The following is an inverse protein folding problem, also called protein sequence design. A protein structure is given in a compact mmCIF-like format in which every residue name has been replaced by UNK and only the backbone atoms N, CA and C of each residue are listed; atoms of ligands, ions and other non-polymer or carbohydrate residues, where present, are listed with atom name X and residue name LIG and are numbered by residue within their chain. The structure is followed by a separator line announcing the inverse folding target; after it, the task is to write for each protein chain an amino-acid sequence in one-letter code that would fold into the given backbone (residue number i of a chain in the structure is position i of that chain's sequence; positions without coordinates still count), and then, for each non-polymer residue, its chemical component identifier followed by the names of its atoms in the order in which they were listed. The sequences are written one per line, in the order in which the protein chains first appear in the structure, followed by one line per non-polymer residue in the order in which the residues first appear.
data_IF_740392457053
#
_entry.id   IF_740392457053
#
_cell.length_a   1.000
_cell.length_b   1.000
_cell.length_c   1.000
_cell.angle_alpha   90.00
_cell.angle_beta   90.00
_cell.angle_gamma   90.00
#
_symmetry.space_group_name_H-M   'P 1'
#
loop_
_entity.id
_entity.type
_entity.pdbx_description
1 polymer ?
#
# COMPACT_ATOMS: atom_id res chain seq x y z
N UNK A 1 16.69 -2.14 3.92
CA UNK A 1 15.64 -1.93 3.63
C UNK A 1 14.45 -0.75 3.76
N UNK A 2 14.15 0.13 2.86
CA UNK A 2 13.37 0.99 3.59
C UNK A 2 11.68 0.79 4.53
N UNK A 3 11.37 1.72 5.21
CA UNK A 3 10.20 1.79 6.25
C UNK A 3 9.55 2.84 5.74
N UNK A 4 8.03 2.69 5.04
CA UNK A 4 7.36 3.57 4.49
C UNK A 4 6.10 3.39 5.25
N UNK A 5 4.98 4.06 5.22
CA UNK A 5 3.66 3.84 5.46
C UNK A 5 2.66 4.24 4.07
N UNK A 6 1.46 3.90 4.84
CA UNK A 6 0.12 4.39 3.69
C UNK A 6 -1.15 4.57 4.82
N UNK A 7 -1.64 5.60 4.58
CA UNK A 7 -2.76 5.71 5.33
C UNK A 7 -3.78 5.95 4.24
N UNK A 8 -5.28 5.70 4.71
CA UNK A 8 -6.84 5.65 4.87
C UNK A 8 -6.86 6.85 4.85
N UNK A 9 -6.91 8.24 4.17
CA UNK A 9 -6.86 9.72 4.64
C UNK A 9 -7.72 9.87 5.27
N UNK A 10 -7.71 10.48 6.42
CA UNK A 10 -8.38 10.90 7.98
C UNK A 10 -8.29 12.59 7.81
N UNK A 11 -9.05 13.17 8.82
CA UNK A 11 -8.48 14.86 8.87
C UNK A 11 -7.13 15.19 9.52
N UNK A 12 -6.87 13.88 10.69
CA UNK A 12 -5.75 14.12 11.10
C UNK A 12 -4.98 13.67 10.60
N UNK A 13 -4.85 12.69 9.75
CA UNK A 13 -3.79 12.15 8.72
C UNK A 13 -2.66 13.15 7.75
N UNK A 14 -2.41 14.06 7.93
CA UNK A 14 -1.74 15.57 8.15
C UNK A 14 -0.58 15.64 9.03
N UNK A 15 -1.45 15.36 10.69
CA UNK A 15 -0.50 15.31 11.86
C UNK A 15 0.31 13.87 12.20
N UNK A 16 -0.43 12.65 11.48
CA UNK A 16 0.22 11.32 11.02
C UNK A 16 1.49 11.29 10.36
N UNK A 17 1.45 11.66 8.91
CA UNK A 17 2.40 12.00 8.48
C UNK A 17 3.22 12.95 8.98
N UNK A 18 3.25 14.13 9.78
CA UNK A 18 4.47 14.99 10.66
C UNK A 18 4.99 13.77 10.94
N UNK A 19 3.99 12.96 12.22
CA UNK A 19 4.79 12.08 13.34
C UNK A 19 5.38 11.34 12.47
N UNK A 20 4.93 10.34 11.65
CA UNK A 20 5.97 9.52 10.03
C UNK A 20 7.18 9.58 10.32
N UNK A 21 7.47 11.78 9.91
CA UNK A 21 8.32 12.62 9.75
C UNK A 21 9.39 11.94 10.73
N UNK A 22 9.09 12.00 11.76
CA UNK A 22 9.99 12.15 12.77
C UNK A 22 10.09 10.93 13.58
N UNK A 23 9.66 9.71 13.30
CA UNK A 23 9.84 8.57 13.41
C UNK A 23 10.66 7.71 12.36
N UNK A 24 11.34 8.70 11.76
CA UNK A 24 12.08 8.55 10.52
C UNK A 24 11.83 7.16 9.31
N UNK A 25 10.31 6.99 8.81
CA UNK A 25 9.61 6.68 7.72
C UNK A 25 10.32 7.77 6.92
N UNK A 26 10.65 6.47 5.33
CA UNK A 26 10.87 7.01 4.63
C UNK A 26 10.30 8.22 3.55
N UNK A 27 8.66 7.26 3.02
CA UNK A 27 7.95 7.65 2.34
C UNK A 27 6.36 7.72 3.53
N UNK A 28 5.74 8.44 2.79
CA UNK A 28 4.04 8.61 3.72
C UNK A 28 3.24 8.84 2.18
N UNK A 29 2.26 7.44 1.92
CA UNK A 29 1.15 7.51 0.97
C UNK A 29 -0.33 7.39 1.54
N UNK A 30 -0.64 7.88 0.75
CA UNK A 30 -2.23 7.92 1.09
C UNK A 30 -3.14 7.28 -0.17
N UNK A 31 -4.13 6.63 0.44
CA UNK A 31 -5.47 6.31 -0.46
C UNK A 31 -6.23 7.15 -1.55
N UNK A 32 -6.68 6.71 -2.67
CA UNK A 32 -7.42 7.56 -3.68
C UNK A 32 -8.47 7.35 -3.59
N UNK A 33 -9.63 7.16 -2.84
CA UNK A 33 -10.90 6.84 -2.56
C UNK A 33 -11.99 7.43 -1.86
N UNK A 34 -11.96 8.69 -2.60
CA UNK A 34 -13.02 9.86 -2.48
C UNK A 34 -14.84 9.79 -1.55
N UNK A 35 -14.90 8.33 -2.08
CA UNK A 35 -16.41 8.41 -0.94
C UNK A 35 -16.39 7.44 -0.15
N UNK A 36 -14.69 7.43 0.08
CA UNK A 36 -14.80 6.57 1.62
C UNK A 36 -13.48 7.39 2.61
N UNK A 37 -12.81 7.99 2.04
CA UNK A 37 -12.05 8.82 3.29
C UNK A 37 -11.85 10.32 3.16
N UNK A 38 -11.22 11.17 3.04
CA UNK A 38 -10.46 12.47 2.94
C UNK A 38 -10.07 12.64 1.59
N UNK A 39 -9.99 14.21 1.06
CA UNK A 39 -9.58 14.07 0.06
C UNK A 39 -8.16 14.27 -0.12
N UNK A 40 -7.38 13.24 -0.86
CA UNK A 40 -6.47 13.17 -1.23
C UNK A 40 -5.19 14.78 -1.46
N UNK A 41 -5.61 15.24 -2.63
CA UNK A 41 -4.95 16.24 -2.62
C UNK A 41 -4.59 17.34 -1.32
N UNK A 42 -5.96 17.45 -0.64
CA UNK A 42 -5.68 18.46 0.95
C UNK A 42 -5.27 17.49 1.33
N UNK A 43 -5.28 16.76 1.98
CA UNK A 43 -4.41 15.80 2.99
C UNK A 43 -2.77 16.06 2.56
N UNK A 44 -2.58 15.92 1.58
CA UNK A 44 -1.36 15.52 0.77
C UNK A 44 -0.37 17.37 1.02
N UNK A 45 -1.08 18.48 0.25
CA UNK A 45 -1.20 19.67 0.58
C UNK A 45 -0.91 19.84 2.03
N UNK A 46 -1.78 19.67 2.71
CA UNK A 46 -1.66 19.80 4.19
C UNK A 46 -0.45 18.93 4.87
N UNK A 47 -0.23 18.15 4.65
CA UNK A 47 1.24 17.20 4.78
C UNK A 47 2.48 17.85 4.17
N UNK A 48 2.67 18.08 2.88
CA UNK A 48 3.32 18.78 2.55
C UNK A 48 4.43 19.82 3.18
N UNK A 49 2.94 20.95 3.61
CA UNK A 49 3.55 22.32 3.78
C UNK A 49 4.04 22.25 5.57
N UNK A 50 4.16 21.40 6.07
CA UNK A 50 4.17 20.91 7.37
C UNK A 50 5.39 19.81 7.96
N UNK A 51 6.05 19.34 6.44
CA UNK A 51 6.94 18.37 6.58
C UNK A 51 8.04 18.71 5.46
N UNK A 52 9.31 18.28 6.05
CA UNK A 52 10.64 18.51 5.41
C UNK A 52 11.46 17.84 4.33
N UNK A 53 10.95 16.20 4.97
CA UNK A 53 12.45 15.13 4.43
C UNK A 53 11.46 14.22 3.92
N UNK A 54 10.53 13.83 4.25
CA UNK A 54 9.23 12.39 4.08
C UNK A 54 9.07 12.62 2.65
N UNK A 55 9.12 11.66 1.69
CA UNK A 55 8.41 11.73 0.54
C UNK A 55 6.80 11.42 0.78
N UNK A 56 6.22 12.17 -0.34
CA UNK A 56 4.35 12.35 -0.28
C UNK A 56 4.29 11.56 -1.41
N UNK A 57 3.35 10.56 -1.36
CA UNK A 57 2.57 10.02 -2.72
C UNK A 57 1.04 9.54 -2.44
N UNK A 58 0.63 9.06 -3.69
CA UNK A 58 -0.43 8.63 -3.98
C UNK A 58 -0.71 6.84 -4.24
N UNK A 59 -1.38 6.49 -3.45
CA UNK A 59 -1.47 4.64 -3.66
C UNK A 59 -2.65 4.21 -3.61
N UNK A 60 -3.55 4.24 -4.89
CA UNK A 60 -3.12 5.08 -6.22
C UNK A 60 -3.99 5.80 -7.23
N UNK A 61 -3.32 6.97 -7.72
CA UNK A 61 -4.59 7.39 -8.49
C UNK A 61 -5.29 6.65 -10.06
N UNK A 62 -6.44 6.64 -9.87
CA UNK A 62 -7.42 5.78 -11.04
C UNK A 62 -8.21 6.38 -11.80
N UNK A 63 -7.42 6.13 -13.37
CA UNK A 63 -7.98 6.75 -14.57
C UNK A 63 -9.57 7.23 -14.32
N UNK A 64 -10.16 6.36 -13.46
CA UNK A 64 -11.93 6.21 -14.13
C UNK A 64 -12.17 7.75 -12.91
N UNK A 65 -11.02 7.69 -11.61
CA UNK A 65 -11.96 8.59 -10.45
C UNK A 65 -11.94 10.62 -11.06
N UNK A 66 -10.98 10.79 -11.71
CA UNK A 66 -10.38 11.95 -12.27
C UNK A 66 -10.11 12.02 -13.87
N UNK A 67 -10.53 12.98 -14.23
CA UNK A 67 -9.54 13.26 -15.67
C UNK A 67 -8.19 13.44 -15.78
N UNK A 68 -7.71 13.18 -17.08
CA UNK A 68 -6.01 12.78 -16.64
C UNK A 68 -5.33 14.57 -16.40
N UNK A 69 -6.08 15.66 -16.83
CA UNK A 69 -5.16 16.38 -16.48
C UNK A 69 -5.54 16.87 -14.95
N UNK A 70 -6.82 17.07 -14.22
CA UNK A 70 -7.08 16.90 -13.02
C UNK A 70 -6.29 16.27 -12.35
N UNK A 71 -5.23 15.13 -12.62
CA UNK A 71 -4.51 14.26 -11.78
C UNK A 71 -2.95 14.88 -12.34
N UNK A 72 -2.63 14.99 -13.64
CA UNK A 72 -1.69 16.09 -13.59
C UNK A 72 -1.30 17.48 -13.13
N UNK A 73 -2.37 18.15 -12.90
CA UNK A 73 -2.53 19.10 -11.99
C UNK A 73 -2.04 19.38 -10.88
N UNK A 74 -2.82 18.39 -10.02
CA UNK A 74 -2.77 17.92 -8.68
C UNK A 74 -1.33 17.74 -8.36
N UNK A 75 -0.54 16.62 -9.50
CA UNK A 75 0.60 16.18 -9.00
C UNK A 75 1.57 17.37 -9.36
N UNK A 76 1.04 17.94 -10.31
CA UNK A 76 2.24 19.20 -10.75
C UNK A 76 2.54 20.13 -9.12
N UNK A 77 1.24 20.49 -8.68
CA UNK A 77 1.06 21.14 -7.30
C UNK A 77 1.89 20.51 -6.32
N UNK A 78 1.80 19.78 -6.42
CA UNK A 78 2.09 18.98 -5.41
C UNK A 78 3.57 18.37 -5.59
N UNK A 79 4.25 18.24 -6.01
CA UNK A 79 5.76 18.28 -7.24
C UNK A 79 6.24 19.70 -6.42
N UNK A 80 5.46 20.70 -6.97
CA UNK A 80 6.14 22.23 -6.47
C UNK A 80 6.34 22.74 -5.02
N UNK A 81 5.42 21.92 -4.77
CA UNK A 81 4.93 22.50 -3.08
C UNK A 81 5.94 21.57 -2.21
N UNK A 82 6.33 20.04 -2.54
CA UNK A 82 7.41 19.16 -2.16
C UNK A 82 8.52 19.12 -2.99
N UNK A 83 9.21 19.79 -3.86
CA UNK A 83 10.39 19.66 -4.83
C UNK A 83 11.31 18.21 -4.38
N UNK A 84 10.94 17.59 -5.01
CA UNK A 84 11.72 16.35 -4.93
C UNK A 84 11.39 15.24 -3.94
N UNK A 85 9.89 15.30 -3.54
CA UNK A 85 9.84 14.73 -2.34
C UNK A 85 8.39 14.34 -2.89
N UNK A 86 7.87 14.66 -3.96
CA UNK A 86 6.30 13.76 -4.18
C UNK A 86 6.69 12.80 -5.37
N UNK A 87 5.63 11.26 -4.91
CA UNK A 87 5.67 10.42 -5.87
C UNK A 87 4.26 9.77 -6.56
N UNK A 88 4.04 9.88 -7.63
CA UNK A 88 2.74 9.68 -8.40
C UNK A 88 2.37 7.81 -8.24
N UNK A 89 1.73 6.95 -7.81
CA UNK A 89 0.99 5.88 -7.81
C UNK A 89 -0.13 5.87 -8.32
N UNK A 90 -0.05 5.19 -9.58
CA UNK A 90 -1.33 4.68 -10.31
C UNK A 90 -1.52 3.13 -10.56
N UNK A 91 -2.75 3.15 -10.60
CA UNK A 91 -3.55 2.00 -10.82
C UNK A 91 -4.34 1.49 -11.56
N UNK A 92 -5.38 0.21 -11.24
CA UNK A 92 -5.97 -0.16 -12.26
C UNK A 92 -7.54 0.46 -11.21
N UNK A 93 -7.35 0.52 -9.93
CA UNK A 93 -8.56 0.81 -9.39
C UNK A 93 -9.67 0.27 -9.20
N UNK A 94 -8.97 -1.32 -8.10
CA UNK A 94 -10.11 -2.14 -7.85
C UNK A 94 -11.49 -1.73 -7.04
N UNK A 95 -11.02 -1.16 -5.58
CA UNK A 95 -12.29 -0.75 -5.08
C UNK A 95 -12.90 0.27 -5.34
N UNK A 96 -11.78 1.78 -5.79
CA UNK A 96 -12.89 2.95 -6.67
C UNK A 96 -13.45 2.68 -7.60
N UNK A 97 -13.19 1.87 -8.60
CA UNK A 97 -14.23 1.52 -9.75
C UNK A 97 -15.23 0.53 -8.92
N UNK A 98 -15.48 -0.43 -8.16
CA UNK A 98 -16.60 -1.12 -7.86
C UNK A 98 -17.28 -0.22 -7.79
N UNK A 99 -17.21 1.11 -6.72
CA UNK A 99 -17.99 1.91 -6.11
C UNK A 99 -18.62 2.58 -7.35
N UNK A 100 -17.91 2.96 -8.63
CA UNK A 100 -18.38 3.59 -9.72
C UNK A 100 -19.07 2.43 -10.67
N UNK A 101 -19.13 1.01 -10.23
CA UNK A 101 -20.11 0.44 -11.07
C UNK A 101 -19.24 -0.27 -12.48
N UNK A 102 -18.00 0.14 -12.14
CA UNK A 102 -16.70 0.14 -13.14
C UNK A 102 -15.95 -1.31 -13.50
N UNK A 103 -15.91 -1.60 -14.14
CA UNK A 103 -14.21 -2.58 -14.21
C UNK A 103 -13.03 -2.11 -13.75
N UNK A 104 -11.95 -2.87 -12.98
CA UNK A 104 -10.84 -1.28 -13.15
C UNK A 104 -10.05 -1.59 -14.65
N UNK A 105 -9.39 -0.71 -14.81
CA UNK A 105 -8.87 0.08 -16.27
C UNK A 105 -7.94 -1.31 -16.32
N UNK A 106 -7.93 -1.23 -17.62
CA UNK A 106 -7.29 -2.45 -18.25
C UNK A 106 -5.65 -1.95 -18.43
N UNK A 107 -4.29 -3.06 -18.67
CA UNK A 107 -3.61 -2.37 -18.11
C UNK A 107 -2.57 -1.54 -19.20
N UNK A 108 -2.99 -1.44 -20.75
CA UNK A 108 -3.23 -0.96 -21.75
C UNK A 108 -3.61 0.12 -21.64
N UNK A 109 -4.88 0.44 -21.11
CA UNK A 109 -5.02 1.96 -20.74
C UNK A 109 -4.42 2.56 -19.32
N UNK A 110 -3.75 2.25 -19.02
CA UNK A 110 -3.20 2.65 -18.13
C UNK A 110 -1.78 2.91 -18.23
N UNK A 111 -0.62 2.10 -19.35
CA UNK A 111 0.10 2.49 -19.84
C UNK A 111 0.11 3.54 -20.53
N UNK A 112 -1.21 3.62 -21.51
CA UNK A 112 -1.64 4.96 -22.25
C UNK A 112 -1.45 6.39 -21.39
N UNK A 113 -2.26 5.98 -19.92
CA UNK A 113 -2.60 7.32 -19.27
C UNK A 113 -1.28 7.54 -18.47
N UNK A 114 -0.05 6.72 -17.96
CA UNK A 114 1.17 7.09 -17.56
C UNK A 114 1.71 7.90 -18.49
N UNK A 115 1.97 7.12 -19.76
CA UNK A 115 2.52 7.72 -20.91
C UNK A 115 2.22 9.13 -21.28
N UNK A 116 0.61 9.85 -21.16
CA UNK A 116 -0.08 10.91 -21.46
C UNK A 116 0.37 11.95 -19.99
N UNK A 117 0.74 11.39 -18.71
CA UNK A 117 0.57 12.01 -17.72
C UNK A 117 2.10 12.40 -17.80
N UNK A 118 3.03 12.07 -17.87
CA UNK A 118 4.47 11.96 -18.05
C UNK A 118 4.78 13.03 -19.19
N UNK A 119 4.03 13.24 -20.45
CA UNK A 119 3.99 14.39 -21.61
C UNK A 119 3.37 15.52 -21.17
N UNK A 120 2.21 15.31 -20.22
CA UNK A 120 1.70 16.67 -19.67
C UNK A 120 2.53 17.15 -18.45
N UNK A 121 3.52 16.91 -17.69
CA UNK A 121 4.09 16.71 -16.48
C UNK A 121 5.58 17.59 -16.89
N UNK A 122 6.06 16.84 -18.23
CA UNK A 122 7.10 17.58 -19.00
C UNK A 122 6.90 18.71 -19.56
N UNK A 123 5.80 19.30 -19.88
CA UNK A 123 5.03 20.52 -20.54
C UNK A 123 4.78 20.35 -21.47
N UNK A 124 4.27 19.07 -22.21
CA UNK A 124 3.56 18.68 -23.89
C UNK A 124 2.27 18.63 -23.95
N UNK A 125 1.89 18.85 -24.75
CA UNK A 125 0.56 18.53 -25.14
C UNK A 125 0.28 17.19 -25.59
N UNK A 126 -1.17 16.63 -25.57
CA UNK A 126 -1.24 15.13 -25.92
C UNK A 126 -2.55 15.11 -25.94
N UNK A 127 -2.73 14.10 -26.98
CA UNK A 127 -4.46 13.46 -27.68
C UNK A 127 -4.62 13.37 -26.62
N UNK A 128 -5.81 13.38 -25.68
CA UNK A 128 -6.87 12.37 -24.99
C UNK A 128 -8.24 13.07 -25.07
N UNK A 129 -9.48 11.32 -25.21
CA UNK A 129 -10.24 11.44 -25.35
C UNK A 129 -10.63 12.53 -26.77
N UNK A 130 -9.92 12.54 -27.71
CA UNK A 130 -10.31 13.26 -28.96
C UNK A 130 -9.96 14.34 -28.92
N UNK A 131 -9.48 14.65 -28.09
CA UNK A 131 -8.99 16.27 -27.58
C UNK A 131 -7.49 17.03 -27.76
N UNK A 132 -7.33 17.69 -27.59
CA UNK A 132 -5.43 18.36 -27.47
C UNK A 132 -5.61 18.74 -26.51
N UNK A 133 -4.76 18.34 -25.44
CA UNK A 133 -5.00 18.73 -24.23
C UNK A 133 -3.39 19.10 -23.57
N UNK A 134 -3.52 20.06 -22.50
CA UNK A 134 -1.84 20.39 -21.71
C UNK A 134 -2.32 21.49 -20.92
N UNK A 135 -1.22 20.94 -19.94
CA UNK A 135 -1.38 22.11 -18.55
C UNK A 135 -0.67 23.55 -18.90
N UNK A 136 -1.67 24.37 -18.39
CA UNK A 136 -1.72 26.03 -19.15
C UNK A 136 -1.39 26.72 -17.81
N UNK A 137 -0.24 26.03 -16.65
CA UNK A 137 0.14 27.04 -15.38
C UNK A 137 1.15 28.21 -16.69
N UNK A 138 0.43 29.59 -15.74
CA UNK A 138 1.20 30.79 -16.16
C UNK A 138 2.37 30.54 -15.37
N UNK A 139 3.92 30.87 -16.00
CA UNK A 139 4.88 31.06 -14.72
C UNK A 139 4.58 31.80 -14.04
N UNK A 140 3.46 32.94 -13.28
CA UNK A 140 2.85 33.66 -12.24
C UNK A 140 2.41 32.52 -11.38
N UNK A 141 1.94 31.40 -11.44
CA UNK A 141 1.54 30.52 -10.69
C UNK A 141 2.52 30.08 -9.97
N UNK A 142 3.99 29.66 -10.12
CA UNK A 142 4.71 29.42 -9.56
C UNK A 142 4.98 27.92 -10.06
N UNK A 143 4.79 27.05 -10.85
CA UNK A 143 4.50 25.61 -11.47
C UNK A 143 5.24 26.02 -12.59
N UNK A 144 6.36 24.95 -12.70
CA UNK A 144 6.98 25.26 -13.79
C UNK A 144 7.56 23.95 -14.28
N UNK A 145 7.59 23.76 -15.94
CA UNK A 145 7.91 22.50 -16.67
C UNK A 145 9.06 22.38 -17.15
N UNK A 146 10.38 21.32 -17.00
CA UNK A 146 9.04 19.97 -17.01
C UNK A 146 9.41 19.56 -15.56
N UNK A 147 9.20 18.71 -15.04
CA UNK A 147 8.30 17.92 -13.56
C UNK A 147 8.97 16.60 -13.63
N UNK A 148 9.63 16.33 -13.22
CA UNK A 148 10.26 14.81 -12.64
C UNK A 148 9.48 14.02 -11.91
N UNK A 149 8.43 13.60 -11.87
CA UNK A 149 7.68 12.75 -10.63
C UNK A 149 7.92 11.39 -10.74
N UNK A 150 8.45 10.54 -10.35
CA UNK A 150 8.55 9.29 -10.17
C UNK A 150 7.39 8.77 -10.16
N UNK A 151 7.05 7.48 -11.06
CA UNK A 151 5.64 6.68 -11.01
C UNK A 151 6.11 5.18 -10.17
N UNK A 152 5.18 5.36 -9.94
CA UNK A 152 4.49 3.55 -9.63
C UNK A 152 3.02 3.17 -9.65
N UNK A 153 3.58 2.12 -9.76
CA UNK A 153 2.17 0.77 -10.42
C UNK A 153 1.51 0.07 -9.31
N UNK A 154 0.67 0.30 -8.77
CA UNK A 154 -0.13 -0.45 -8.39
C UNK A 154 -0.80 -1.99 -8.97
N UNK A 155 0.55 -2.58 -8.57
CA UNK A 155 0.41 -3.91 -9.78
C UNK A 155 0.37 -5.20 -8.40
N UNK A 156 -0.26 -6.13 -8.82
CA UNK A 156 -0.51 -7.52 -8.26
C UNK A 156 -0.34 -8.82 -9.34
N UNK A 157 0.37 -9.20 -10.26
CA UNK A 157 0.53 -10.34 -11.42
C UNK A 157 1.24 -9.94 -12.28
N UNK A 158 1.62 -11.10 -12.88
CA UNK A 158 2.88 -10.71 -13.92
C UNK A 158 2.10 -9.64 -15.09
N UNK A 159 1.26 -9.16 -15.42
CA UNK A 159 1.01 -8.00 -16.72
C UNK A 159 1.21 -7.10 -15.94
N UNK A 160 0.62 -6.73 -15.00
CA UNK A 160 0.88 -5.60 -14.06
C UNK A 160 2.59 -5.45 -14.06
N UNK A 161 3.09 -6.53 -13.45
CA UNK A 161 4.52 -6.19 -13.48
C UNK A 161 5.85 -5.97 -15.10
N UNK A 162 4.77 -6.50 -15.63
CA UNK A 162 5.48 -6.26 -17.10
C UNK A 162 5.21 -4.91 -17.55
N UNK A 163 4.27 -4.64 -17.08
CA UNK A 163 3.51 -3.33 -17.77
C UNK A 163 4.03 -2.08 -16.96
N UNK A 164 4.82 -1.93 -15.76
CA UNK A 164 5.72 -1.74 -14.92
C UNK A 164 6.95 -1.46 -15.07
N UNK A 165 7.56 -2.62 -15.83
CA UNK A 165 8.97 -2.61 -16.21
C UNK A 165 8.63 -1.83 -17.65
N UNK A 166 8.17 -2.00 -18.45
CA UNK A 166 7.83 -1.12 -19.79
C UNK A 166 8.26 0.39 -19.55
N UNK A 167 7.00 0.62 -18.22
CA UNK A 167 7.16 2.23 -18.31
C UNK A 167 8.21 2.39 -17.54
N UNK A 168 9.42 1.89 -16.64
CA UNK A 168 10.55 1.86 -15.70
C UNK A 168 9.68 2.42 -14.75
N UNK A 169 8.92 1.80 -13.98
CA UNK A 169 7.61 2.70 -12.86
C UNK A 169 8.23 1.07 -11.85
N UNK A 170 8.42 2.15 -10.64
CA UNK A 170 8.63 1.47 -9.34
C UNK A 170 6.92 0.25 -9.27
N UNK A 171 6.99 -0.49 -8.18
CA UNK A 171 6.15 -0.96 -8.14
C UNK A 171 5.19 -1.17 -6.63
N UNK A 172 4.03 -0.85 -6.22
CA UNK A 172 3.24 -1.08 -4.89
C UNK A 172 2.40 -2.28 -4.89
N UNK A 173 2.78 -3.48 -4.26
CA UNK A 173 2.09 -4.66 -4.68
C UNK A 173 1.85 -5.31 -2.87
N UNK A 174 1.72 -6.44 -2.90
CA UNK A 174 0.89 -7.12 -1.40
C UNK A 174 2.01 -8.60 -1.92
N UNK A 175 2.64 -8.38 -0.21
CA UNK A 175 3.59 -10.23 -0.75
C UNK A 175 3.15 -11.07 -1.33
N UNK A 176 3.94 -11.96 -1.69
CA UNK A 176 3.53 -13.41 -2.13
C UNK A 176 3.59 -14.49 -0.92
N UNK A 177 2.56 -15.45 -1.26
CA UNK A 177 2.65 -16.73 -0.43
C UNK A 177 4.16 -17.78 -1.25
N UNK A 178 5.02 -18.02 -0.70
CA UNK A 178 5.59 -18.89 -1.31
C UNK A 178 7.19 -18.46 -1.02
N UNK A 179 7.83 -19.50 -2.28
CA UNK A 179 9.29 -19.22 -2.23
C UNK A 179 9.69 -17.72 -2.71
N UNK A 180 8.90 -17.28 -3.26
CA UNK A 180 9.31 -15.83 -3.70
C UNK A 180 8.24 -14.40 -2.87
N UNK A 181 9.03 -13.99 -1.56
CA UNK A 181 7.90 -12.80 -1.08
C UNK A 181 8.34 -11.75 -2.01
N UNK A 182 9.02 -11.38 -2.16
CA UNK A 182 9.57 -10.30 -3.56
C UNK A 182 9.20 -10.91 -4.69
N UNK A 183 7.60 -10.46 -5.62
CA UNK A 183 7.34 -10.47 -6.61
C UNK A 183 7.72 -9.79 -8.00
N UNK A 184 8.84 -8.54 -7.54
CA UNK A 184 9.17 -7.82 -8.77
C UNK A 184 10.88 -7.35 -8.06
N UNK A 185 11.70 -7.86 -9.57
CA UNK A 185 13.24 -7.37 -9.55
C UNK A 185 13.47 -5.67 -9.55
N UNK A 186 12.29 -4.89 -9.36
CA UNK A 186 12.84 -3.36 -9.55
C UNK A 186 12.19 -2.87 -8.54
N UNK A 187 12.01 -1.46 -8.49
CA UNK A 187 11.96 -0.96 -6.90
C UNK A 187 10.24 -1.37 -6.48
N UNK A 188 10.59 -1.64 -5.67
CA UNK A 188 8.85 -2.57 -5.02
C UNK A 188 8.79 -2.62 -3.38
N UNK A 189 7.23 -1.84 -3.38
CA UNK A 189 7.27 -2.14 -1.98
C UNK A 189 5.91 -2.58 -1.63
N UNK A 190 6.13 -3.20 -0.79
CA UNK A 190 5.38 -4.65 0.19
C UNK A 190 4.12 -4.20 1.26
N UNK A 191 3.04 -4.19 0.52
CA UNK A 191 2.11 -3.46 1.52
C UNK A 191 2.14 -4.52 2.94
N UNK A 192 2.05 -4.19 3.84
CA UNK A 192 1.62 -4.59 4.58
C UNK A 192 0.49 -3.98 5.94
N UNK A 193 -0.67 -4.62 6.61
CA UNK A 193 -1.15 -4.47 7.56
C UNK A 193 -1.00 -5.24 9.03
N UNK A 194 -1.45 -4.78 9.94
CA UNK A 194 -1.49 -5.69 11.59
C UNK A 194 -1.05 -4.16 12.30
N UNK A 195 -0.58 -5.21 13.42
CA UNK A 195 -0.14 -4.32 14.69
C UNK A 195 1.26 -5.16 15.41
N UNK A 196 1.61 -4.33 16.28
CA UNK A 196 2.91 -4.61 17.53
C UNK A 196 1.91 -5.11 18.47
N UNK A 197 1.85 -6.49 18.98
CA UNK A 197 1.46 -6.83 19.99
C UNK A 197 2.10 -6.58 21.29
N UNK A 198 1.41 -6.04 22.12
CA UNK A 198 2.52 -5.63 23.51
C UNK A 198 2.77 -7.52 24.31
N UNK A 199 3.50 -7.36 25.28
CA UNK A 199 4.20 -8.76 25.83
C UNK A 199 2.77 -9.36 26.28
N UNK A 200 2.94 -10.62 25.92
CA UNK A 200 1.64 -11.77 26.44
C UNK A 200 0.33 -11.24 26.08
N UNK A 201 -0.04 -10.22 25.13
CA UNK A 201 -1.11 -9.68 24.66
C UNK A 201 -1.79 -10.96 23.32
N UNK A 202 -2.74 -11.35 23.73
CA UNK A 202 -3.62 -11.89 22.83
C UNK A 202 -3.42 -11.83 21.61
N UNK A 203 -3.51 -12.35 20.41
CA UNK A 203 -3.88 -11.69 19.01
C UNK A 203 -5.12 -11.30 18.92
N UNK A 204 -6.05 -11.70 19.42
CA UNK A 204 -7.45 -11.41 19.50
C UNK A 204 -7.87 -10.64 20.53
N UNK A 205 -6.97 -9.87 21.20
CA UNK A 205 -7.83 -8.71 22.17
C UNK A 205 -8.28 -8.49 21.26
N UNK A 206 -9.12 -7.13 22.60
CA UNK A 206 -9.92 -6.24 21.94
C UNK A 206 -8.98 -4.82 20.62
N UNK A 207 -7.77 -4.64 21.43
CA UNK A 207 -6.87 -3.80 20.90
C UNK A 207 -6.16 -3.86 19.29
N UNK A 208 -6.03 -5.43 19.47
CA UNK A 208 -5.61 -6.15 18.31
C UNK A 208 -6.24 -5.98 17.51
N UNK A 209 -7.84 -6.64 17.22
CA UNK A 209 -8.64 -6.90 16.60
C UNK A 209 -9.32 -5.31 15.95
N UNK A 210 -8.89 -4.15 16.75
CA UNK A 210 -8.82 -2.98 15.97
C UNK A 210 -8.22 -2.25 15.16
N UNK A 211 -7.09 -2.68 16.01
CA UNK A 211 -5.53 -2.26 15.22
C UNK A 211 -5.58 -3.03 13.55
N UNK A 212 -5.30 -4.02 13.63
CA UNK A 212 -5.30 -5.38 12.20
C UNK A 212 -6.82 -5.75 11.74
N UNK A 213 -7.82 -5.62 12.62
CA UNK A 213 -9.10 -5.63 11.95
C UNK A 213 -9.33 -5.18 10.19
N UNK A 214 -8.82 -3.61 10.16
CA UNK A 214 -9.05 -3.35 8.69
C UNK A 214 -7.96 -3.96 8.08
N UNK A 215 -6.72 -4.20 8.07
CA UNK A 215 -6.33 -5.40 6.88
C UNK A 215 -6.83 -6.64 6.64
N UNK A 216 -7.06 -7.31 8.24
CA UNK A 216 -7.62 -8.54 8.18
C UNK A 216 -8.86 -8.87 7.31
N UNK A 217 -9.73 -7.83 7.44
CA UNK A 217 -11.16 -7.57 6.46
C UNK A 217 -10.68 -7.40 4.72
N UNK A 218 -9.59 -6.49 5.01
CA UNK A 218 -9.87 -6.73 3.41
C UNK A 218 -9.05 -8.22 2.75
N UNK A 219 -8.45 -8.72 3.62
CA UNK A 219 -7.97 -10.46 3.23
C UNK A 219 -9.23 -10.70 3.44
N UNK A 220 -10.60 -11.17 4.45
CA UNK A 220 -11.37 -11.63 3.78
C UNK A 220 -12.42 -11.52 2.54
N UNK A 221 -12.42 -9.94 2.24
CA UNK A 221 -12.07 -9.47 0.69
C UNK A 221 -12.05 -10.76 -0.57
N UNK A 222 -10.30 -10.71 -0.04
CA UNK A 222 -9.98 -11.21 -1.19
C UNK A 222 -10.63 -12.87 -1.17
N UNK A 223 -11.78 -13.58 -0.23
CA UNK A 223 -12.09 -15.03 -0.20
C UNK A 223 -11.42 -15.38 -0.61
N UNK A 224 -11.60 -16.47 -1.95
CA UNK A 224 -10.74 -17.71 -2.26
C UNK A 224 -9.72 -17.15 -3.04
N UNK A 225 -9.38 -16.00 -3.34
CA UNK A 225 -8.15 -15.38 -3.89
C UNK A 225 -7.17 -15.21 -2.99
N UNK A 226 -7.35 -14.67 -1.46
CA UNK A 226 -6.79 -14.37 -1.16
C UNK A 226 -5.82 -15.09 0.17
N UNK A 227 -5.15 -14.49 1.21
CA UNK A 227 -4.05 -15.58 2.57
C UNK A 227 -5.03 -16.46 3.51
N UNK A 228 -6.48 -16.25 3.21
CA UNK A 228 -7.36 -17.14 3.83
C UNK A 228 -8.16 -18.38 3.28
N UNK A 229 -7.63 -18.46 1.75
CA UNK A 229 -8.02 -19.32 0.89
C UNK A 229 -8.57 -20.63 1.75
N UNK A 230 -9.47 -21.21 2.05
CA UNK A 230 -9.77 -22.85 2.56
C UNK A 230 -9.55 -22.70 4.03
N UNK A 231 -9.99 -21.32 4.93
CA UNK A 231 -10.33 -21.48 6.12
C UNK A 231 -11.93 -21.06 5.81
N UNK A 232 -13.08 -21.86 6.95
CA UNK A 232 -14.00 -21.82 7.34
C UNK A 232 -14.55 -20.36 7.06
N UNK A 233 -14.02 -18.89 8.04
CA UNK A 233 -14.15 -17.78 8.17
C UNK A 233 -14.40 -17.63 6.97
N UNK A 234 -13.35 -17.49 6.20
CA UNK A 234 -13.71 -16.96 4.27
C UNK A 234 -14.58 -17.67 3.62
N UNK A 235 -15.09 -18.85 3.95
CA UNK A 235 -16.79 -19.36 3.38
C UNK A 235 -17.41 -18.99 3.87
N UNK A 236 -18.02 -18.45 5.39
CA UNK A 236 -18.68 -17.85 6.04
C UNK A 236 -18.76 -16.52 5.77
N UNK A 237 -17.81 -15.63 5.45
CA UNK A 237 -17.84 -14.09 5.09
C UNK A 237 -18.60 -14.31 3.69
N UNK A 238 -17.76 -15.17 3.04
CA UNK A 238 -18.38 -15.03 1.61
C UNK A 238 -20.20 -15.39 1.44
N UNK A 239 -20.57 -16.13 2.53
CA UNK A 239 -21.59 -16.42 2.50
C UNK A 239 -22.85 -15.43 2.93
N UNK A 240 -22.24 -14.74 3.94
CA UNK A 240 -23.06 -13.33 4.11
C UNK A 240 -22.91 -12.19 3.22
N UNK A 241 -21.99 -12.50 2.61
CA UNK A 241 -21.73 -11.02 1.47
C UNK A 241 -22.92 -11.61 0.57
N UNK A 242 -22.99 -12.84 0.14
CA UNK A 242 -23.52 -13.46 -0.88
C UNK A 242 -24.89 -13.24 -0.76
N UNK A 243 -25.43 -13.22 0.53
CA UNK A 243 -27.01 -12.98 1.18
C UNK A 243 -27.32 -11.19 1.02
N UNK A 244 -26.71 -10.60 0.76
CA UNK A 244 -26.51 -8.99 0.61
C UNK A 244 -27.19 -9.07 -0.46
N UNK A 245 -28.54 -8.00 -0.85
CA UNK A 245 -29.22 -7.66 -2.34
C UNK A 245 -27.92 -7.36 -3.03
N UNK A 246 -27.78 -7.25 -4.22
CA UNK A 246 -26.75 -7.63 -5.30
C UNK A 246 -26.01 -5.73 -5.56
N UNK A 247 -27.43 -5.09 -5.71
CA UNK A 247 -27.30 -3.89 -5.83
C UNK A 247 -26.72 -3.23 -4.56
N UNK A 248 -26.15 -3.30 -3.22
CA UNK A 248 -26.03 -2.92 -2.39
C UNK A 248 -24.83 -3.52 -1.95
N UNK A 249 -24.66 -4.65 -1.92
CA UNK A 249 -23.65 -5.42 -1.57
C UNK A 249 -22.26 -4.86 -1.49
N UNK A 250 -21.81 -4.05 -2.79
CA UNK A 250 -20.86 -3.48 -2.58
C UNK A 250 -20.37 -2.36 -1.69
N UNK A 251 -21.63 -1.55 -1.48
CA UNK A 251 -21.65 -0.68 -0.03
C UNK A 251 -21.61 -0.97 0.93
N UNK A 252 -21.70 -2.29 1.54
CA UNK A 252 -21.64 -2.96 2.78
C UNK A 252 -20.23 -3.58 3.08
N UNK A 253 -19.63 -4.30 1.43
CA UNK A 253 -18.25 -5.16 1.57
C UNK A 253 -17.29 -3.87 2.28
N UNK A 254 -17.86 -3.13 1.39
CA UNK A 254 -16.41 -1.85 1.34
C UNK A 254 -16.81 -0.48 2.68
N UNK A 255 -18.12 -0.28 3.76
CA UNK A 255 -18.04 0.45 4.78
C UNK A 255 -16.80 0.08 5.73
N UNK A 256 -16.54 1.01 5.99
CA UNK A 256 -15.58 1.37 6.89
C UNK A 256 -14.01 0.97 6.61
N UNK A 257 -13.84 0.69 5.00
CA UNK A 257 -12.45 -0.45 4.09
C UNK A 257 -11.54 0.90 4.69
N UNK A 258 -10.50 -0.48 5.01
CA UNK A 258 -8.95 -0.10 5.92
C UNK A 258 -9.12 1.00 7.04
N UNK A 259 -10.31 1.33 7.55
CA UNK A 259 -10.28 2.15 8.06
C UNK A 259 -10.67 1.80 9.41
N UNK A 260 -12.04 0.75 9.59
CA UNK A 260 -12.62 -0.10 10.88
C UNK A 260 -13.04 -1.05 10.30
N UNK A 261 -12.75 -2.39 10.60
CA UNK A 261 -13.81 -3.53 10.37
C UNK A 261 -15.53 -3.36 10.61
N UNK A 262 -16.27 -3.53 9.56
CA UNK A 262 -17.69 -3.46 9.78
C UNK A 262 -18.24 -4.60 10.54
N UNK A 263 -20.01 -4.25 10.42
CA UNK A 263 -20.43 -5.32 11.47
C UNK A 263 -20.41 -6.75 11.02
N UNK A 264 -20.01 -7.09 9.46
CA UNK A 264 -20.09 -8.29 8.89
C UNK A 264 -18.83 -8.66 8.92
N UNK A 265 -17.41 -8.16 8.83
CA UNK A 265 -16.26 -8.69 9.26
C UNK A 265 -15.78 -8.51 10.68
N UNK A 266 -16.28 -8.02 11.56
CA UNK A 266 -15.86 -8.61 13.15
C UNK A 266 -16.80 -9.91 13.80
N UNK A 267 -17.29 -10.23 12.88
CA UNK A 267 -18.25 -11.94 12.51
C UNK A 267 -17.10 -13.00 12.48
N UNK A 268 -15.92 -12.42 11.54
CA UNK A 268 -15.18 -13.13 10.95
C UNK A 268 -13.98 -13.08 11.45
N UNK A 269 -13.57 -12.20 12.22
CA UNK A 269 -12.34 -11.68 12.78
C UNK A 269 -11.87 -12.53 13.69
N UNK A 270 -11.21 -13.58 13.91
CA UNK A 270 -10.44 -14.71 14.77
C UNK A 270 -9.26 -14.56 14.71
N UNK A 271 -8.53 -14.80 15.70
CA UNK A 271 -6.89 -14.48 16.37
C UNK A 271 -5.89 -15.58 14.85
N UNK A 272 -6.56 -16.42 14.48
CA UNK A 272 -5.97 -17.36 13.29
C UNK A 272 -6.87 -16.20 11.89
N UNK A 273 -7.39 -15.71 11.62
CA UNK A 273 -7.50 -14.85 10.75
C UNK A 273 -6.44 -13.38 10.35
N UNK A 274 -6.48 -12.88 11.54
CA UNK A 274 -5.82 -11.81 11.78
C UNK A 274 -3.79 -12.45 12.05
N UNK A 275 -3.66 -13.95 12.24
CA UNK A 275 -2.67 -13.83 12.17
C UNK A 275 -2.00 -14.44 10.85
N UNK A 276 -3.05 -15.30 9.90
CA UNK A 276 -3.11 -15.36 8.66
C UNK A 276 -3.23 -14.33 7.72
N UNK A 277 -3.69 -13.53 7.61
CA UNK A 277 -4.27 -12.01 7.08
C UNK A 277 -3.39 -10.64 7.29
N UNK A 278 -2.66 -10.49 8.15
CA UNK A 278 -1.83 -9.56 9.03
C UNK A 278 -0.46 -9.70 9.43
N UNK A 279 0.59 -8.62 9.01
CA UNK A 279 2.03 -8.69 10.28
C UNK A 279 1.43 -8.33 11.99
N UNK A 280 0.59 -9.36 12.58
CA UNK A 280 0.44 -9.29 13.30
C UNK A 280 1.20 -9.68 14.76
N UNK A 281 1.58 -9.24 15.02
CA UNK A 281 2.89 -10.13 16.16
C UNK A 281 3.67 -9.57 17.43
N UNK A 282 4.41 -10.10 17.82
CA UNK A 282 5.33 -9.11 18.91
C UNK A 282 6.72 -8.35 18.35
N UNK A 283 6.65 -7.10 18.76
CA UNK A 283 8.34 -6.61 18.36
C UNK A 283 9.36 -7.59 17.47
N UNK A 284 9.62 -8.90 18.57
CA UNK A 284 10.59 -9.59 17.45
C UNK A 284 10.25 -10.82 16.59
N UNK A 285 9.00 -10.49 16.29
CA UNK A 285 8.17 -11.44 15.64
C UNK A 285 7.96 -11.03 14.21
N UNK A 286 7.99 -9.50 14.44
CA UNK A 286 7.88 -8.54 13.19
C UNK A 286 9.04 -8.25 13.00
N UNK A 287 10.17 -7.89 13.73
CA UNK A 287 11.28 -7.99 12.99
C UNK A 287 12.12 -9.09 12.45
N UNK A 288 11.72 -10.29 13.08
CA UNK A 288 12.03 -11.27 12.04
C UNK A 288 11.73 -11.71 11.04
N UNK A 289 10.42 -11.06 10.81
CA UNK A 289 9.78 -11.29 9.55
C UNK A 289 10.66 -10.05 8.71
N UNK A 290 10.19 -9.39 8.91
CA UNK A 290 11.39 -7.60 8.22
C UNK A 290 13.01 -7.97 7.93
N UNK A 291 13.19 -8.98 8.82
CA UNK A 291 14.61 -9.46 8.45
C UNK A 291 14.62 -10.40 7.55
N UNK A 292 13.85 -11.43 7.29
CA UNK A 292 13.89 -12.33 5.77
C UNK A 292 13.32 -12.05 5.11
N UNK A 293 12.23 -10.56 4.65
CA UNK A 293 12.19 -9.69 3.90
C UNK A 293 13.36 -9.27 3.17
N UNK A 294 14.24 -8.34 3.70
CA UNK A 294 15.39 -8.00 3.85
C UNK A 294 16.16 -8.88 3.24
N UNK A 295 16.80 -9.73 3.82
CA UNK A 295 17.72 -11.20 2.99
C UNK A 295 17.30 -11.58 1.57
N UNK A 296 15.52 -11.84 1.63
CA UNK A 296 14.90 -12.25 0.29
C UNK A 296 15.05 -10.84 -0.89
N UNK A 297 15.94 -9.49 -0.45
CA UNK A 297 15.42 -8.81 -1.70
C UNK A 297 14.59 -7.36 -1.39
N UNK A 298 13.39 -7.80 -0.78
CA UNK A 298 13.41 -6.68 -0.40
C UNK A 298 13.73 -5.09 0.12
N UNK A 299 13.29 -4.40 -1.19
CA UNK A 299 13.71 -2.73 -1.01
C UNK A 299 12.82 -1.93 -0.20
N UNK A 300 11.77 -2.04 -0.32
CA UNK A 300 10.57 -1.31 1.01
C UNK A 300 8.88 -2.14 2.00
N UNK A 301 9.28 -2.00 2.66
CA UNK A 301 8.16 -2.66 3.12
C UNK A 301 7.14 -0.97 3.46
N UNK A 302 5.54 -1.36 2.96
CA UNK A 302 4.95 -0.17 3.12
C UNK A 302 4.06 -0.76 3.97
N UNK A 303 4.01 0.20 5.60
CA UNK A 303 3.03 -0.35 6.90
C UNK A 303 1.82 0.41 6.52
N UNK A 304 0.68 -0.07 6.96
CA UNK A 304 -0.71 0.64 6.84
C UNK A 304 -0.88 0.56 8.91
N UNK A 305 -0.54 1.60 9.51
CA UNK A 305 -1.23 1.54 10.47
C UNK A 305 -3.12 1.35 10.75
N UNK A 306 -3.40 0.26 11.31
CA UNK A 306 -4.96 0.77 11.33
C UNK A 306 -5.38 0.98 12.95
N UNK A 307 -6.40 0.78 12.92
CA UNK A 307 -7.25 1.07 14.65
C UNK A 307 -7.34 3.04 14.91
N UNK A 308 -7.59 2.45 16.19
CA UNK A 308 -8.27 4.08 16.89
C UNK A 308 -6.66 4.93 17.39
N UNK A 309 -5.93 3.90 17.56
CA UNK A 309 -4.31 4.96 17.91
C UNK A 309 -3.35 4.64 17.06
N UNK A 310 -3.35 5.55 15.37
CA UNK A 310 -2.21 5.52 14.41
C UNK A 310 -1.04 5.85 15.13
N UNK A 311 -0.71 6.92 16.21
CA UNK A 311 0.21 7.32 16.69
C UNK A 311 1.20 6.24 17.30
N UNK A 312 0.51 5.46 18.26
CA UNK A 312 1.34 4.21 19.07
C UNK A 312 1.45 3.29 17.72
N UNK A 313 0.53 2.58 16.88
CA UNK A 313 0.86 1.87 15.53
C UNK A 313 2.41 2.40 14.66
N UNK A 314 2.33 3.17 14.21
CA UNK A 314 3.41 4.02 13.67
C UNK A 314 4.82 3.81 15.07
N UNK A 315 4.57 4.47 15.92
CA UNK A 315 5.34 4.22 17.03
C UNK A 315 5.97 3.11 17.03
N UNK A 316 5.49 1.64 17.50
CA UNK A 316 5.54 0.42 17.91
C UNK A 316 5.99 -0.20 16.58
N UNK A 317 5.86 -0.02 15.37
CA UNK A 317 5.88 -0.66 14.15
C UNK A 317 7.52 -0.28 13.70
N UNK A 318 7.83 1.05 13.69
CA UNK A 318 9.23 2.03 13.78
C UNK A 318 9.69 1.15 14.98
N UNK A 319 9.58 0.93 16.09
CA UNK A 319 10.95 0.51 16.90
C UNK A 319 10.73 -1.18 16.75
N UNK A 320 9.65 -2.12 16.13
CA UNK A 320 10.04 -3.41 15.94
C UNK A 320 10.86 -3.21 14.37
N UNK A 321 10.53 -2.10 13.86
CA UNK A 321 11.55 -2.52 12.38
C UNK A 321 13.08 -2.26 13.05
N UNK A 322 13.71 -1.67 13.40
CA UNK A 322 14.84 -1.06 14.00
C UNK A 322 15.34 -2.20 14.67
N UNK A 323 14.78 -2.96 15.35
CA UNK A 323 14.85 -4.45 15.93
C UNK A 323 16.02 -5.49 14.90
N UNK A 324 15.48 -5.43 13.75
CA UNK A 324 15.88 -5.87 12.88
C UNK A 324 17.51 -6.34 12.52
N UNK A 325 17.92 -5.18 12.88
CA UNK A 325 19.19 -5.04 12.93
C UNK A 325 20.34 -5.82 13.62
N UNK A 326 19.56 -5.99 14.85
CA UNK A 326 20.51 -7.21 16.14
C UNK A 326 19.80 -8.53 15.46
N UNK A 327 18.99 -8.92 14.64
CA UNK A 327 19.17 -10.52 14.47
C UNK A 327 20.03 -10.89 13.47
N UNK A 328 20.67 -12.33 13.13
CA UNK A 328 21.42 -12.64 12.15
C UNK A 328 20.73 -12.78 10.91
N UNK A 329 21.80 -12.30 9.52
CA UNK A 329 21.14 -13.06 8.50
C UNK A 329 20.71 -14.26 8.25
N UNK A 330 19.79 -14.94 7.72
CA UNK A 330 19.25 -15.75 7.65
C UNK A 330 19.56 -16.81 6.31
N UNK A 331 20.66 -16.24 6.05
CA UNK A 331 21.26 -16.65 4.45
C UNK A 331 22.54 -17.51 5.05
N UNK A 332 23.01 -17.37 6.40
CA UNK A 332 24.11 -18.10 7.50
C UNK A 332 23.74 -19.16 7.72
N UNK A 333 22.33 -19.78 7.86
CA UNK A 333 21.77 -20.79 8.70
C UNK A 333 22.09 -21.73 7.66
N UNK A 334 21.77 -21.87 6.11
CA UNK A 334 21.89 -22.72 5.22
C UNK A 334 22.99 -23.11 4.45
N UNK A 335 24.02 -22.44 4.97
CA UNK A 335 25.41 -23.13 4.63
C UNK A 335 26.13 -24.03 6.00
N UNK A 336 25.46 -24.13 6.67
CA UNK A 336 26.33 -24.72 7.75
C UNK A 336 25.36 -26.37 8.22
N UNK A 337 24.11 -26.36 7.76
CA UNK A 337 23.39 -27.64 7.47
C UNK A 337 24.12 -28.55 6.19
N UNK A 338 24.53 -27.74 5.38
CA UNK A 338 25.20 -28.32 3.85
C UNK A 338 26.43 -29.02 4.16
N UNK A 339 27.11 -28.49 5.36
CA UNK A 339 28.84 -28.80 5.37
C UNK A 339 29.14 -30.35 6.73
N UNK A 340 27.74 -30.84 7.07
CA UNK A 340 27.97 -31.75 7.86
C UNK A 340 27.59 -33.54 7.56
N UNK A 341 26.76 -33.20 6.29
CA UNK A 341 26.56 -34.55 5.57
C UNK A 341 27.60 -35.23 4.49
N UNK A 342 28.58 -34.13 4.16
CA UNK A 342 29.45 -35.03 3.36
C UNK A 342 30.69 -35.52 4.01
N UNK A 343 30.84 -35.64 4.86
CA UNK A 343 32.10 -36.60 5.76
C UNK A 343 31.90 -38.34 6.28
N UNK A 344 30.93 -38.70 5.87
CA UNK A 344 30.47 -39.93 6.30
C UNK A 344 30.67 -40.77 5.25
N UNK A 345 30.75 -40.81 3.79
CA UNK A 345 30.83 -41.38 2.66
C UNK A 345 32.20 -41.94 2.09
N UNK A 346 33.03 -42.00 2.75
CA UNK A 346 34.44 -42.43 2.31
C UNK A 346 35.18 -43.09 3.64
N UNK A 347 34.93 -44.07 4.58
CA UNK A 347 35.38 -45.46 5.61
C UNK A 347 34.94 -46.53 4.84
#
# INVERSE_FOLDING_TARGET
MEINCVFAPALDTPDHIVLAEELGYRRAWVYDVPVSYADTGITLGLAAARTTAIRLGVSVFTPHLRHLTMNAALIAHLATVAPGRFDAGVGAGFTSSTYLGRKPARWADLERYVQALRALLAGEQVEWDGTVVSLMHSPASGIRYPLEVPIWMGAHGPKGFATATRLGAGVVTNPTHGDRPVPFDGACQLTYYGTVLEDDEPIDSPRAIEAAGPGASLALHMGQHGPLAGMPEAAGYQAAIDAIDERHRHLELYRGHLIEPNAIDRRFLTGDVIRRGTMTGTATEIAAILRRLEDAGATAVLYQPGGPDIPRELAAFRAAAELRHDLPSTSTENSTENSTDQEVQHA
#
